data_IF_975044781172
#
_entry.id   IF_975044781172
#
_cell.length_a   1.000
_cell.length_b   1.000
_cell.length_c   1.000
_cell.angle_alpha   90.00
_cell.angle_beta   90.00
_cell.angle_gamma   90.00
#
_symmetry.space_group_name_H-M   'P 1'
#
loop_
_entity.id
_entity.type
_entity.pdbx_description
1 polymer ?
#
# COMPACT_ATOMS: atom_id res chain seq x y z
N UNK A 1 66.17 -60.19 -25.80
CA UNK A 1 64.71 -60.23 -25.86
C UNK A 1 64.15 -59.21 -24.45
N UNK A 2 63.70 -57.89 -24.83
CA UNK A 2 62.93 -57.39 -24.04
C UNK A 2 61.37 -57.72 -24.19
N UNK A 3 60.92 -58.52 -23.32
CA UNK A 3 59.48 -58.78 -23.48
C UNK A 3 58.58 -57.40 -22.89
N UNK A 4 57.80 -56.68 -23.88
CA UNK A 4 57.50 -55.17 -24.15
C UNK A 4 55.66 -55.86 -23.46
N UNK A 5 54.92 -55.45 -22.98
CA UNK A 5 53.73 -55.43 -22.06
C UNK A 5 53.32 -54.10 -22.25
N UNK A 6 52.18 -54.26 -22.85
CA UNK A 6 51.07 -53.50 -23.19
C UNK A 6 50.70 -52.20 -21.81
N UNK A 7 50.45 -51.12 -21.99
CA UNK A 7 50.14 -50.42 -20.87
C UNK A 7 48.48 -50.80 -21.12
N UNK A 8 48.02 -50.88 -18.93
CA UNK A 8 46.95 -50.68 -18.80
C UNK A 8 46.34 -49.41 -19.36
N UNK A 9 44.73 -49.74 -19.67
CA UNK A 9 43.76 -48.43 -20.38
C UNK A 9 42.89 -48.33 -18.51
N UNK A 10 42.89 -46.72 -18.62
CA UNK A 10 41.69 -46.81 -17.59
C UNK A 10 40.48 -46.82 -17.65
N UNK A 11 39.70 -47.46 -16.98
CA UNK A 11 38.50 -47.88 -17.42
C UNK A 11 37.47 -46.56 -17.43
N UNK A 12 36.17 -46.07 -17.90
CA UNK A 12 35.23 -44.97 -18.05
C UNK A 12 34.88 -44.72 -16.27
N UNK A 13 34.93 -45.51 -15.63
CA UNK A 13 34.96 -45.25 -13.97
C UNK A 13 36.20 -44.83 -13.59
N UNK A 14 37.38 -44.84 -14.02
CA UNK A 14 38.59 -44.35 -13.64
C UNK A 14 39.39 -43.37 -13.92
N UNK A 15 40.22 -42.72 -13.46
CA UNK A 15 41.47 -41.64 -13.93
C UNK A 15 42.46 -41.62 -13.72
N UNK A 16 43.66 -41.27 -14.80
CA UNK A 16 44.81 -41.70 -14.34
C UNK A 16 45.55 -41.10 -12.87
N UNK A 17 46.07 -41.97 -11.99
CA UNK A 17 46.50 -41.38 -10.89
C UNK A 17 47.81 -41.08 -10.59
N UNK A 18 48.26 -41.79 -11.81
CA UNK A 18 50.01 -41.45 -11.72
C UNK A 18 50.25 -42.35 -13.59
N UNK A 19 50.98 -41.51 -14.52
CA UNK A 19 51.45 -41.57 -15.48
C UNK A 19 52.04 -42.79 -15.90
N UNK A 20 52.16 -43.63 -17.00
CA UNK A 20 53.32 -44.36 -17.78
C UNK A 20 54.48 -43.94 -17.41
N UNK A 21 55.71 -44.70 -16.92
CA UNK A 21 57.16 -44.96 -17.27
C UNK A 21 57.57 -45.57 -17.75
N UNK A 22 59.22 -45.38 -18.27
CA UNK A 22 59.78 -46.45 -18.64
C UNK A 22 59.86 -47.65 -18.58
N UNK A 23 59.71 -47.93 -17.38
CA UNK A 23 59.61 -48.95 -16.21
C UNK A 23 58.30 -49.10 -15.17
N UNK A 24 57.69 -48.65 -15.17
CA UNK A 24 56.56 -48.64 -14.78
C UNK A 24 54.93 -48.23 -15.45
N UNK A 25 53.85 -49.29 -15.72
CA UNK A 25 52.87 -48.75 -16.15
C UNK A 25 51.86 -47.96 -15.07
N UNK A 26 51.14 -46.87 -16.01
CA UNK A 26 49.95 -46.11 -15.16
C UNK A 26 49.34 -47.09 -14.02
N UNK A 27 48.67 -45.95 -13.39
CA UNK A 27 48.34 -46.53 -12.28
C UNK A 27 46.79 -45.82 -12.17
N UNK A 28 45.33 -46.38 -12.37
CA UNK A 28 44.68 -45.68 -12.23
C UNK A 28 43.91 -46.10 -10.68
N UNK A 29 42.62 -45.09 -10.31
CA UNK A 29 41.92 -44.45 -9.46
C UNK A 29 40.52 -44.55 -9.27
N UNK A 30 39.85 -45.22 -9.02
CA UNK A 30 38.65 -44.82 -8.92
C UNK A 30 37.88 -43.55 -9.18
N UNK A 31 37.21 -43.14 -9.93
CA UNK A 31 36.56 -41.50 -9.58
C UNK A 31 35.32 -41.60 -8.26
N UNK A 32 35.77 -40.17 -8.06
CA UNK A 32 34.49 -40.22 -6.90
C UNK A 32 32.98 -40.14 -7.08
N UNK A 33 32.00 -40.41 -6.88
CA UNK A 33 30.71 -39.78 -7.04
C UNK A 33 30.09 -39.23 -5.87
N UNK A 34 29.85 -38.45 -6.13
CA UNK A 34 29.03 -37.14 -5.30
C UNK A 34 27.61 -37.62 -5.16
N UNK A 35 27.29 -37.58 -4.03
CA UNK A 35 26.17 -38.34 -3.29
C UNK A 35 24.86 -37.25 -3.44
N UNK A 36 23.74 -37.45 -3.02
CA UNK A 36 22.65 -37.10 -3.35
C UNK A 36 22.40 -35.45 -3.34
N UNK A 37 22.98 -34.88 -2.03
CA UNK A 37 23.37 -33.28 -1.66
C UNK A 37 23.93 -32.59 -2.21
N UNK A 38 25.32 -33.34 -3.26
CA UNK A 38 26.47 -32.59 -3.76
C UNK A 38 26.13 -32.19 -5.04
N UNK A 39 26.90 -31.62 -5.71
CA UNK A 39 27.32 -31.27 -7.51
C UNK A 39 28.45 -31.25 -7.84
N UNK A 40 29.05 -31.48 -9.10
CA UNK A 40 30.40 -31.68 -9.37
C UNK A 40 30.77 -30.37 -9.76
N UNK A 41 31.84 -29.59 -8.47
CA UNK A 41 32.20 -28.28 -8.51
C UNK A 41 33.07 -28.62 -9.97
N UNK A 42 33.89 -29.46 -9.54
CA UNK A 42 35.32 -29.67 -10.60
C UNK A 42 35.01 -30.83 -11.39
N UNK A 43 34.83 -30.64 -12.40
CA UNK A 43 34.90 -32.19 -13.68
C UNK A 43 36.22 -32.75 -13.95
N UNK A 44 35.79 -34.02 -13.78
CA UNK A 44 36.99 -35.13 -13.97
C UNK A 44 37.72 -34.79 -15.07
N UNK A 45 38.83 -34.80 -15.41
CA UNK A 45 39.82 -35.12 -16.27
C UNK A 45 40.09 -36.97 -17.02
N UNK A 46 40.90 -36.64 -17.68
CA UNK A 46 41.39 -38.31 -17.86
C UNK A 46 42.93 -38.31 -16.77
N UNK A 47 43.01 -37.37 -16.41
CA UNK A 47 44.14 -37.53 -15.43
C UNK A 47 44.19 -36.60 -14.03
N UNK A 48 42.72 -36.67 -13.61
CA UNK A 48 42.19 -35.89 -11.96
C UNK A 48 40.82 -36.57 -11.95
N UNK A 49 41.05 -36.54 -10.72
CA UNK A 49 39.31 -37.16 -9.87
C UNK A 49 38.52 -35.99 -10.28
N UNK A 50 36.96 -35.67 -10.09
CA UNK A 50 36.26 -35.15 -9.67
C UNK A 50 36.28 -34.28 -8.37
N UNK A 51 35.50 -33.12 -7.90
CA UNK A 51 35.59 -32.28 -6.55
C UNK A 51 34.47 -32.10 -6.63
N UNK A 52 33.64 -32.78 -5.38
CA UNK A 52 32.00 -32.50 -4.97
C UNK A 52 31.77 -31.71 -4.39
N UNK A 53 31.06 -31.01 -4.17
CA UNK A 53 30.59 -30.01 -2.88
C UNK A 53 29.32 -30.10 -2.77
N UNK A 54 28.93 -29.41 -1.44
CA UNK A 54 27.29 -29.41 -0.75
C UNK A 54 26.63 -28.51 -1.77
N UNK A 55 25.29 -29.17 -2.31
CA UNK A 55 24.60 -27.65 -2.78
C UNK A 55 24.01 -26.09 -1.88
N UNK A 56 24.51 -25.43 -2.11
CA UNK A 56 24.09 -24.06 -1.54
C UNK A 56 22.85 -23.93 -0.56
N UNK A 57 22.14 -23.45 1.00
CA UNK A 57 20.76 -23.58 1.04
C UNK A 57 20.23 -21.82 1.15
N UNK A 58 18.77 -21.69 0.10
CA UNK A 58 19.11 -20.19 0.38
C UNK A 58 18.64 -19.95 1.48
N UNK A 59 18.73 -19.02 2.31
CA UNK A 59 17.98 -18.11 3.52
C UNK A 59 17.33 -17.67 3.70
N UNK A 60 15.97 -17.58 4.91
CA UNK A 60 15.17 -17.90 4.66
C UNK A 60 14.39 -16.15 4.16
N UNK A 61 15.37 -15.41 3.89
CA UNK A 61 15.11 -14.04 2.71
C UNK A 61 15.83 -13.81 1.71
N UNK A 62 16.33 -15.25 1.20
CA UNK A 62 16.26 -15.41 -0.43
C UNK A 62 15.29 -16.44 -0.86
N UNK A 63 14.99 -16.56 -2.27
CA UNK A 63 14.88 -16.87 -3.14
C UNK A 63 15.86 -17.61 -4.21
N UNK A 64 14.97 -18.77 -4.92
CA UNK A 64 15.97 -19.52 -5.70
C UNK A 64 15.73 -19.25 -7.23
N UNK A 65 16.82 -18.74 -7.66
CA UNK A 65 16.76 -17.91 -9.18
C UNK A 65 17.26 -19.30 -10.12
N UNK A 66 18.49 -20.25 -9.60
CA UNK A 66 18.39 -21.06 -10.27
C UNK A 66 18.60 -22.68 -9.43
N UNK A 67 17.70 -23.53 -9.60
CA UNK A 67 17.91 -24.80 -9.09
C UNK A 67 19.25 -25.71 -9.49
N UNK A 68 19.09 -26.42 -8.73
CA UNK A 68 20.25 -27.17 -8.31
C UNK A 68 20.34 -28.45 -9.70
N UNK A 69 21.59 -29.02 -9.93
CA UNK A 69 21.80 -29.75 -10.65
C UNK A 69 23.17 -30.44 -10.68
N UNK A 70 23.60 -31.73 -11.08
CA UNK A 70 24.62 -32.61 -11.20
C UNK A 70 25.74 -32.01 -11.47
N UNK A 71 25.75 -30.98 -12.21
CA UNK A 71 27.28 -29.71 -12.09
C UNK A 71 27.01 -28.84 -12.16
N UNK A 72 25.99 -28.32 -11.33
CA UNK A 72 25.76 -26.83 -10.70
C UNK A 72 25.01 -26.57 -9.68
N UNK A 73 25.78 -25.57 -8.91
CA UNK A 73 24.98 -25.42 -7.34
C UNK A 73 23.18 -24.42 -7.79
N UNK A 74 22.81 -24.51 -6.62
CA UNK A 74 21.61 -23.14 -6.80
C UNK A 74 22.36 -21.82 -6.45
N UNK A 75 21.40 -20.34 -7.24
CA UNK A 75 21.76 -19.68 -6.77
C UNK A 75 20.54 -18.86 -6.12
N UNK A 76 21.02 -18.18 -5.35
CA UNK A 76 20.29 -17.88 -3.99
C UNK A 76 19.90 -15.89 -4.46
N UNK A 77 18.96 -15.22 -4.32
CA UNK A 77 18.91 -13.87 -4.53
C UNK A 77 18.06 -13.32 -3.38
N UNK A 78 18.78 -12.17 -2.38
CA UNK A 78 17.63 -11.57 -1.88
C UNK A 78 16.52 -11.11 -2.06
N UNK A 79 15.54 -11.66 -1.23
CA UNK A 79 14.21 -11.10 -1.05
C UNK A 79 13.76 -9.74 -1.49
N UNK A 80 13.02 -9.44 -2.57
CA UNK A 80 12.76 -7.55 -2.37
C UNK A 80 12.20 -7.01 -1.45
N UNK A 81 12.05 -6.20 -0.49
CA UNK A 81 11.43 -5.55 0.30
C UNK A 81 10.80 -4.15 0.06
N UNK A 82 9.35 -4.21 -0.01
CA UNK A 82 8.52 -3.74 -0.13
C UNK A 82 8.92 -1.87 0.65
N UNK A 83 9.00 -0.87 -0.01
CA UNK A 83 9.52 0.10 0.86
C UNK A 83 7.77 0.70 1.31
N UNK A 84 8.32 1.59 2.56
CA UNK A 84 7.07 2.17 3.22
C UNK A 84 5.90 2.94 2.37
N UNK A 85 6.23 3.42 1.27
CA UNK A 85 5.17 3.93 0.09
C UNK A 85 5.04 2.95 -0.76
N UNK A 86 4.81 1.59 -0.77
CA UNK A 86 4.44 0.09 -1.26
C UNK A 86 3.70 -0.84 -0.54
N UNK A 87 3.25 -1.84 -1.15
CA UNK A 87 2.68 -2.54 -0.52
C UNK A 87 2.84 -3.82 -1.34
N UNK A 88 3.11 -5.09 -0.92
CA UNK A 88 2.60 -6.04 -1.54
C UNK A 88 1.92 -6.95 -2.20
N UNK A 89 1.94 -7.23 -3.51
CA UNK A 89 1.18 -7.27 -4.22
C UNK A 89 1.14 -9.24 -4.99
N UNK A 90 2.04 -9.58 -4.45
CA UNK A 90 2.71 -11.13 -4.71
C UNK A 90 3.48 -11.02 -3.37
N UNK A 91 3.40 -12.32 -2.43
CA UNK A 91 4.23 -13.13 -1.62
C UNK A 91 5.45 -13.68 -2.54
N UNK A 92 6.60 -13.77 -1.94
CA UNK A 92 7.51 -14.49 -1.93
C UNK A 92 7.45 -15.75 -1.80
N UNK A 93 8.05 -16.69 -2.71
CA UNK A 93 8.00 -17.68 -2.38
C UNK A 93 9.63 -18.85 -2.61
N UNK A 94 9.71 -20.39 -2.54
CA UNK A 94 10.74 -20.31 -2.63
C UNK A 94 11.74 -20.15 -4.46
N UNK A 95 10.80 -20.08 -4.89
CA UNK A 95 11.39 -20.22 -6.17
C UNK A 95 10.84 -18.50 -7.10
N UNK A 96 10.38 -17.46 -6.46
CA UNK A 96 9.71 -16.60 -7.08
C UNK A 96 9.89 -15.17 -5.68
N UNK A 97 10.59 -13.90 -6.60
CA UNK A 97 10.59 -12.72 -5.77
C UNK A 97 9.43 -12.57 -5.18
N UNK A 98 9.26 -11.77 -4.05
CA UNK A 98 8.12 -10.32 -3.72
C UNK A 98 8.06 -9.50 -5.07
N UNK A 99 6.57 -9.05 -5.16
CA UNK A 99 6.53 -8.27 -6.19
C UNK A 99 5.47 -6.74 -5.23
N UNK A 100 6.03 -5.86 -5.35
CA UNK A 100 5.71 -4.43 -4.49
C UNK A 100 4.87 -3.48 -5.81
N UNK A 101 3.70 -2.98 -5.63
CA UNK A 101 3.28 -1.70 -6.22
C UNK A 101 3.43 -0.52 -4.90
N UNK A 102 3.27 0.42 -5.76
CA UNK A 102 3.07 1.81 -4.95
C UNK A 102 1.85 2.15 -4.21
N UNK A 103 1.38 2.68 -3.53
CA UNK A 103 0.13 3.23 -3.10
C UNK A 103 -0.27 4.10 -3.97
N UNK A 104 -1.73 4.04 -4.04
CA UNK A 104 -2.76 5.16 -4.50
C UNK A 104 -2.29 6.49 -3.96
N UNK A 105 -2.40 7.60 -4.47
CA UNK A 105 -2.47 8.78 -3.59
C UNK A 105 -4.13 9.20 -3.57
N UNK A 106 -4.83 9.99 -2.87
CA UNK A 106 -5.83 10.26 -3.08
C UNK A 106 -5.59 12.03 -3.38
N UNK A 107 -6.58 12.21 -3.99
CA UNK A 107 -6.64 13.61 -4.84
C UNK A 107 -6.85 14.44 -4.09
N UNK A 108 -7.37 15.84 -4.44
CA UNK A 108 -7.92 17.01 -3.13
C UNK A 108 -9.06 16.87 -3.32
N UNK A 109 -9.95 15.98 -3.94
CA UNK A 109 -11.26 15.61 -4.03
C UNK A 109 -12.05 14.42 -3.91
N UNK A 110 -10.95 13.81 -3.32
CA UNK A 110 -11.27 12.67 -2.40
C UNK A 110 -10.67 12.14 -0.89
N UNK A 111 -10.92 11.40 -0.30
CA UNK A 111 -10.71 10.85 1.05
C UNK A 111 -10.53 9.57 0.98
N UNK A 112 -9.99 9.25 2.25
CA UNK A 112 -9.35 8.09 2.48
C UNK A 112 -10.27 6.84 2.88
N UNK A 113 -10.77 5.90 1.77
CA UNK A 113 -12.40 5.51 2.70
C UNK A 113 -11.67 4.14 2.99
N UNK A 114 -10.35 3.88 3.00
CA UNK A 114 -9.68 2.47 2.57
C UNK A 114 -8.22 2.97 3.60
N UNK A 115 -7.98 2.75 4.80
CA UNK A 115 -6.00 2.69 4.74
C UNK A 115 -5.52 1.76 3.64
N UNK A 116 -4.24 2.11 3.48
CA UNK A 116 -3.54 1.43 3.07
C UNK A 116 -2.97 0.23 4.18
N UNK A 117 -2.11 -0.88 3.82
CA UNK A 117 -1.41 -1.90 4.54
C UNK A 117 -0.47 -2.25 4.17
N UNK A 118 0.74 -3.43 4.85
CA UNK A 118 1.39 -3.92 3.75
C UNK A 118 1.47 -4.54 2.62
N UNK A 119 -0.04 -5.31 2.66
CA UNK A 119 -0.61 -6.05 1.44
C UNK A 119 -1.54 -5.42 1.05
N UNK A 120 -1.87 -4.10 0.65
CA UNK A 120 -3.26 -4.10 0.55
C UNK A 120 -3.24 -2.53 0.07
N UNK A 121 -3.58 -2.09 -1.25
CA UNK A 121 -3.44 -0.22 -1.42
C UNK A 121 -5.01 0.32 -0.42
N UNK A 122 -4.54 1.24 -0.73
CA UNK A 122 -5.61 2.43 0.15
C UNK A 122 -6.54 2.68 -1.24
N UNK A 123 -8.00 2.63 -0.78
CA UNK A 123 -9.25 3.18 -1.76
C UNK A 123 -9.45 4.72 -1.94
N UNK A 124 -9.34 5.26 -1.99
CA UNK A 124 -9.54 6.75 -2.17
C UNK A 124 -11.42 7.11 -2.86
N UNK A 125 -11.98 7.77 -2.22
CA UNK A 125 -13.67 7.80 -2.84
C UNK A 125 -13.67 9.62 -2.88
N UNK A 126 -14.44 10.18 -3.78
CA UNK A 126 -15.06 11.17 -4.25
C UNK A 126 -15.68 11.89 -2.78
N UNK A 127 -15.21 13.37 -2.58
CA UNK A 127 -15.97 14.12 -1.40
C UNK A 127 -17.22 14.23 -2.05
N UNK A 128 -18.63 14.11 -1.00
CA UNK A 128 -19.16 14.42 -1.58
C UNK A 128 -19.63 15.81 -1.61
N UNK A 129 -20.46 16.01 -2.49
CA UNK A 129 -21.27 18.22 -2.36
C UNK A 129 -22.11 18.50 -2.16
N UNK A 130 -22.20 19.04 -1.28
CA UNK A 130 -22.94 19.82 -0.85
C UNK A 130 -23.95 20.64 -1.52
N UNK A 131 -25.19 20.44 -1.95
CA UNK A 131 -25.60 20.92 -2.61
C UNK A 131 -26.51 22.46 -2.47
N UNK A 132 -27.20 23.07 -3.27
CA UNK A 132 -27.11 24.73 -3.30
C UNK A 132 -28.37 24.66 -1.75
N UNK A 133 -28.79 23.91 -1.73
CA UNK A 133 -29.69 23.68 -0.54
C UNK A 133 -29.23 23.22 0.71
N UNK A 134 -27.84 22.95 0.68
CA UNK A 134 -27.24 22.49 2.04
C UNK A 134 -26.46 23.38 2.20
N UNK A 135 -25.52 23.16 3.93
CA UNK A 135 -24.66 23.75 4.07
C UNK A 135 -23.56 21.97 4.41
N UNK A 136 -22.65 22.60 4.39
CA UNK A 136 -21.50 22.03 5.35
C UNK A 136 -21.59 21.75 6.86
N UNK A 137 -22.49 20.89 7.65
CA UNK A 137 -22.41 20.57 8.43
C UNK A 137 -20.71 19.93 9.57
N UNK A 138 -19.89 18.98 8.68
CA UNK A 138 -19.27 18.30 8.72
C UNK A 138 -17.68 18.88 7.85
N UNK A 139 -16.54 19.25 8.14
CA UNK A 139 -15.85 19.39 7.14
C UNK A 139 -14.86 17.82 6.62
N UNK A 140 -14.69 17.88 5.09
CA UNK A 140 -13.75 16.40 5.34
C UNK A 140 -12.43 16.52 5.54
N UNK A 141 -12.01 15.34 5.75
CA UNK A 141 -10.31 15.22 6.05
C UNK A 141 -9.84 14.36 5.24
N UNK A 142 -8.99 13.94 5.12
CA UNK A 142 -8.13 13.17 4.76
C UNK A 142 -8.50 11.82 4.45
N UNK A 143 -9.24 11.69 5.44
CA UNK A 143 -9.77 9.92 6.39
C UNK A 143 -11.31 9.82 6.17
N UNK A 144 -11.49 10.78 6.07
CA UNK A 144 -13.12 11.23 6.09
C UNK A 144 -14.15 12.43 5.47
N UNK A 145 -15.25 11.80 4.66
CA UNK A 145 -16.19 12.71 3.93
C UNK A 145 -16.83 13.09 4.58
N UNK A 146 -17.21 14.65 3.97
CA UNK A 146 -17.90 16.01 4.85
C UNK A 146 -19.26 15.48 5.02
N UNK A 147 -19.61 15.71 5.42
CA UNK A 147 -21.28 15.90 5.86
C UNK A 147 -22.09 17.21 5.78
N UNK A 148 -23.44 17.22 4.60
CA UNK A 148 -24.03 17.95 4.60
C UNK A 148 -25.48 17.89 5.20
N UNK A 149 -25.94 19.35 5.87
CA UNK A 149 -27.35 19.16 6.17
C UNK A 149 -28.15 20.36 5.25
N UNK A 150 -29.05 20.16 5.19
CA UNK A 150 -30.20 21.66 4.66
C UNK A 150 -30.07 22.20 5.49
N UNK A 151 -30.37 23.66 4.71
CA UNK A 151 -30.57 24.92 5.33
C UNK A 151 -32.28 24.79 6.25
N UNK A 152 -31.58 25.38 7.25
CA UNK A 152 -33.46 25.40 7.85
C UNK A 152 -34.06 26.52 7.61
N UNK A 153 -35.16 26.33 7.42
CA UNK A 153 -36.55 27.33 6.80
C UNK A 153 -37.26 28.28 8.14
N UNK A 154 -37.27 29.60 7.98
CA UNK A 154 -37.56 30.22 9.17
C UNK A 154 -38.91 30.37 8.76
N UNK A 155 -39.91 29.88 9.99
CA UNK A 155 -41.44 29.76 10.22
C UNK A 155 -41.62 31.36 9.21
N UNK A 156 -43.21 31.61 9.06
CA UNK A 156 -43.89 32.93 8.84
C UNK A 156 -43.82 33.69 10.25
N UNK A 157 -43.74 33.00 11.57
CA UNK A 157 -43.69 33.53 12.80
C UNK A 157 -41.79 33.96 13.14
N UNK A 158 -41.41 33.68 11.85
CA UNK A 158 -39.66 33.96 12.58
C UNK A 158 -38.93 35.16 11.54
N UNK A 159 -38.18 35.83 11.42
CA UNK A 159 -37.18 36.24 10.86
C UNK A 159 -35.90 35.54 10.90
N UNK A 160 -34.93 35.58 10.04
CA UNK A 160 -33.52 35.10 9.43
C UNK A 160 -32.61 35.96 10.35
N UNK A 161 -32.44 35.95 11.73
CA UNK A 161 -31.69 37.19 12.50
C UNK A 161 -30.30 36.73 12.28
N UNK A 162 -29.40 35.76 11.62
CA UNK A 162 -28.24 35.56 11.45
C UNK A 162 -27.99 34.84 9.83
N UNK A 163 -27.92 35.29 8.65
CA UNK A 163 -27.73 34.34 7.46
C UNK A 163 -27.07 32.81 7.61
N UNK A 164 -27.59 31.70 6.46
CA UNK A 164 -26.78 30.89 6.41
C UNK A 164 -25.36 31.14 5.38
N UNK A 165 -24.50 30.00 5.33
CA UNK A 165 -23.00 30.18 4.85
C UNK A 165 -23.01 28.71 3.90
N UNK A 166 -22.23 28.78 3.72
CA UNK A 166 -21.45 27.37 2.59
C UNK A 166 -21.31 26.51 4.06
N UNK A 167 -20.81 26.65 5.16
CA UNK A 167 -20.12 26.32 6.43
C UNK A 167 -21.33 26.25 7.84
N UNK A 168 -22.06 27.27 7.69
CA UNK A 168 -23.10 27.35 8.80
C UNK A 168 -24.39 27.50 7.62
N UNK A 169 -25.36 26.82 9.17
CA UNK A 169 -26.69 27.30 8.94
C UNK A 169 -27.07 28.51 9.08
N UNK A 170 -28.36 28.81 8.79
CA UNK A 170 -29.14 30.18 9.42
C UNK A 170 -29.41 29.97 10.57
N UNK A 171 -30.34 31.13 11.14
CA UNK A 171 -30.60 31.32 12.67
C UNK A 171 -31.90 31.94 12.49
N UNK A 172 -32.68 31.68 12.86
CA UNK A 172 -34.30 32.00 13.08
C UNK A 172 -34.63 33.29 14.57
N UNK A 173 -35.01 33.93 14.31
CA UNK A 173 -35.29 34.63 15.91
C UNK A 173 -37.32 34.78 15.68
N UNK A 174 -37.94 34.19 16.94
CA UNK A 174 -39.26 34.55 16.65
C UNK A 174 -39.92 36.22 16.66
N UNK A 175 -40.31 36.67 15.40
CA UNK A 175 -41.16 37.87 15.48
C UNK A 175 -41.66 38.76 16.97
N UNK A 176 -41.00 39.78 17.03
CA UNK A 176 -41.58 40.76 18.22
C UNK A 176 -42.97 40.73 18.41
N UNK A 177 -43.82 40.49 18.99
CA UNK A 177 -45.37 41.29 19.23
C UNK A 177 -45.16 42.76 19.76
N UNK A 178 -45.86 43.33 19.30
CA UNK A 178 -46.02 44.77 20.18
C UNK A 178 -46.96 44.36 21.31
N UNK A 179 -46.58 45.19 22.49
CA UNK A 179 -48.00 45.01 23.29
C UNK A 179 -48.95 45.93 23.10
N UNK A 180 -50.30 45.94 23.96
CA UNK A 180 -50.84 47.22 24.14
C UNK A 180 -51.07 48.41 23.63
N UNK A 181 -49.49 48.77 24.42
CA UNK A 181 -48.86 50.12 24.70
C UNK A 181 -48.10 50.52 23.37
N UNK A 182 -47.71 49.56 22.65
CA UNK A 182 -47.16 50.58 21.07
C UNK A 182 -47.56 49.89 20.09
N UNK A 183 -47.67 50.47 18.75
CA UNK A 183 -47.82 50.46 17.85
C UNK A 183 -46.92 49.78 16.81
N UNK A 184 -46.78 48.92 15.88
CA UNK A 184 -46.17 48.55 14.68
C UNK A 184 -45.22 49.47 13.73
N UNK A 185 -44.31 50.13 13.98
CA UNK A 185 -43.21 51.11 13.19
C UNK A 185 -43.00 50.86 11.87
N UNK A 186 -42.51 49.86 12.19
CA UNK A 186 -41.96 48.75 11.15
C UNK A 186 -42.63 47.44 10.92
N UNK A 187 -42.91 46.79 10.02
CA UNK A 187 -43.39 45.79 9.28
C UNK A 187 -41.81 44.55 9.50
N UNK A 188 -42.06 43.89 9.57
CA UNK A 188 -41.12 42.62 9.96
C UNK A 188 -40.90 42.63 8.28
N UNK A 189 -39.44 41.82 8.08
CA UNK A 189 -39.18 41.48 6.88
C UNK A 189 -38.67 39.69 6.67
N UNK A 190 -38.16 39.37 5.95
CA UNK A 190 -37.67 37.91 6.12
C UNK A 190 -36.04 37.94 6.91
N UNK A 191 -35.25 39.25 6.75
CA UNK A 191 -34.17 39.48 7.16
C UNK A 191 -34.24 40.56 8.75
N UNK A 192 -35.14 40.88 8.80
CA UNK A 192 -35.30 42.22 10.06
C UNK A 192 -37.02 41.82 10.87
N UNK A 193 -36.70 41.80 11.90
CA UNK A 193 -37.50 41.98 13.05
C UNK A 193 -38.60 43.17 12.97
N UNK A 194 -39.98 43.15 13.30
CA UNK A 194 -40.69 43.96 13.56
C UNK A 194 -40.61 45.08 14.31
N UNK A 195 -40.18 46.39 13.95
CA UNK A 195 -40.16 47.51 15.48
C UNK A 195 -41.17 48.10 15.95
N UNK A 196 -41.54 48.11 16.98
CA UNK A 196 -42.69 48.20 18.25
C UNK A 196 -42.28 49.88 18.66
N UNK A 197 -43.03 50.83 18.84
CA UNK A 197 -42.98 52.43 19.21
C UNK A 197 -44.28 52.36 20.18
N UNK A 198 -43.55 53.19 21.37
CA UNK A 198 -45.00 53.34 22.02
C UNK A 198 -45.80 54.28 21.76
N UNK A 199 -47.46 54.19 22.38
CA UNK A 199 -48.34 55.09 21.57
C UNK A 199 -48.02 55.88 22.57
N UNK A 200 -48.24 57.48 22.19
CA UNK A 200 -48.18 58.67 22.54
C UNK A 200 -49.87 58.54 22.96
N UNK A 201 -49.27 58.79 24.57
CA UNK A 201 -50.35 59.31 25.58
C UNK A 201 -50.91 61.18 25.31
N UNK A 202 -51.88 61.53 24.46
CA UNK A 202 -52.37 62.65 24.81
C UNK A 202 -52.55 63.12 26.15
N UNK A 203 -52.54 64.38 26.53
CA UNK A 203 -53.30 64.91 28.02
C UNK A 203 -54.91 65.17 27.31
N UNK A 204 -55.29 65.57 28.25
CA UNK A 204 -57.10 65.72 28.61
C UNK A 204 -57.13 67.25 27.78
N UNK A 205 -55.76 68.07 27.14
CA UNK A 205 -56.23 68.77 26.24
C UNK A 205 -55.46 69.12 25.12
N UNK A 206 -55.11 67.68 24.91
CA UNK A 206 -54.74 67.60 23.41
C UNK A 206 -55.86 66.30 22.58
N UNK A 207 -55.92 66.72 21.37
CA UNK A 207 -56.66 65.43 20.23
C UNK A 207 -56.24 65.42 19.32
#
# INVERSE_FOLDING_TARGET
DRDCVEYTTCSAAEYESKAPQLRSDRSCAPLAVCEAGEWEAVAKTATSDRTCADHSQCAASEYETQSVGTHRDRTCVPITVCEGTEYEIRAPTKTADRICASHTTCSGSQWESKPSGASSDRQCTALTLCSNAQWQMVASTATSDRACADYTECTTQQWESRPSTATSDRKCATLAVCSDQHYESAAPTYTSDRECTELTVCSDQQW
#
